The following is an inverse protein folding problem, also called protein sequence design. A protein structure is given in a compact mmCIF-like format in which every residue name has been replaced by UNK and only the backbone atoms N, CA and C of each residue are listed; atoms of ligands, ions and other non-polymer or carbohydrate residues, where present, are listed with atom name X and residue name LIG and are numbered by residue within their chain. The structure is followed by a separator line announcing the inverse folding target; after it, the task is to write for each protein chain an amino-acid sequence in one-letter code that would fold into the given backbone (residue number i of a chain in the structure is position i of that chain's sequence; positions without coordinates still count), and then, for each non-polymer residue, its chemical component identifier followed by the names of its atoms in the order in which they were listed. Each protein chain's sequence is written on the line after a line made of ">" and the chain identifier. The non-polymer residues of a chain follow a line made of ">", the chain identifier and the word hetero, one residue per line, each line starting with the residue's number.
data_IF_942428236166
#
_entry.id   IF_942428236166
#
_cell.length_a   1.000
_cell.length_b   1.000
_cell.length_c   1.000
_cell.angle_alpha   90.00
_cell.angle_beta   90.00
_cell.angle_gamma   90.00
#
_symmetry.space_group_name_H-M   'P 1'
#
loop_
_entity.id
_entity.type
_entity.pdbx_description
1 polymer ?
#
# COMPACT_ATOMS: atom_id res chain seq x y z
N UNK A 1 -10.01 -6.70 -11.85
CA UNK A 1 -9.40 -6.16 -12.88
C UNK A 1 -9.50 -6.97 -14.16
N UNK A 2 -10.07 -6.47 -14.86
CA UNK A 2 -10.45 -6.98 -16.20
C UNK A 2 -10.69 -6.16 -17.82
N UNK A 3 -9.39 -5.56 -17.61
CA UNK A 3 -8.91 -4.71 -19.06
C UNK A 3 -7.97 -5.49 -19.46
N UNK A 4 -7.67 -5.68 -20.62
CA UNK A 4 -6.96 -6.46 -21.26
C UNK A 4 -5.63 -6.03 -22.00
N UNK A 5 -4.54 -5.74 -21.77
CA UNK A 5 -3.48 -4.72 -21.98
C UNK A 5 -1.95 -5.14 -21.61
N UNK A 6 -1.26 -5.23 -22.79
CA UNK A 6 0.42 -5.72 -22.51
C UNK A 6 1.37 -4.74 -21.48
N UNK A 7 1.53 -4.14 -21.92
CA UNK A 7 2.01 -2.75 -21.50
C UNK A 7 1.25 -1.70 -20.37
N UNK A 8 1.94 -1.18 -19.31
CA UNK A 8 1.14 0.01 -18.19
C UNK A 8 2.39 0.81 -18.52
N UNK A 9 2.06 2.27 -19.48
CA UNK A 9 3.16 3.31 -19.28
C UNK A 9 2.36 4.42 -17.59
N UNK A 10 3.29 4.20 -16.68
CA UNK A 10 3.11 5.17 -15.85
C UNK A 10 3.73 6.79 -16.65
N UNK A 11 3.03 7.59 -15.45
CA UNK A 11 3.53 8.92 -15.46
C UNK A 11 5.28 8.80 -14.98
N UNK A 12 5.52 8.20 -13.98
CA UNK A 12 6.95 8.23 -13.60
C UNK A 12 7.19 6.87 -13.25
N UNK A 13 7.95 6.17 -13.41
CA UNK A 13 8.53 4.87 -13.41
C UNK A 13 9.17 4.03 -14.68
N UNK A 14 9.54 2.75 -14.50
CA UNK A 14 9.53 2.20 -15.44
C UNK A 14 7.94 1.61 -16.13
N UNK A 15 8.48 0.81 -17.15
CA UNK A 15 7.60 0.39 -18.20
C UNK A 15 7.12 -0.79 -17.60
N UNK A 16 5.91 -1.14 -17.05
CA UNK A 16 5.51 -2.34 -16.14
C UNK A 16 4.19 -2.72 -17.44
N UNK A 17 3.65 -3.90 -16.88
CA UNK A 17 3.00 -4.97 -17.33
C UNK A 17 1.22 -5.21 -16.57
N UNK A 18 0.82 -5.75 -16.93
CA UNK A 18 -0.81 -6.21 -16.19
C UNK A 18 -0.57 -6.37 -14.59
N UNK A 19 0.86 -7.25 -14.54
CA UNK A 19 0.91 -8.01 -13.57
C UNK A 19 1.22 -6.81 -12.81
N UNK A 20 2.17 -6.38 -13.31
CA UNK A 20 2.46 -4.89 -12.11
C UNK A 20 1.62 -4.20 -11.70
N UNK A 21 0.29 -3.79 -12.48
CA UNK A 21 -1.19 -2.69 -11.62
C UNK A 21 -1.53 -3.98 -10.66
N UNK A 22 -1.52 -5.57 -11.36
CA UNK A 22 -2.33 -5.83 -10.07
C UNK A 22 -1.87 -6.66 -8.86
N UNK A 23 -0.01 -6.60 -8.92
CA UNK A 23 0.28 -5.94 -7.58
C UNK A 23 -0.03 -5.18 -7.12
N UNK A 24 -0.12 -3.76 -7.57
CA UNK A 24 -0.29 -2.65 -6.42
C UNK A 24 -1.89 -2.50 -6.05
N UNK A 25 -2.99 -3.06 -7.07
CA UNK A 25 -3.95 -3.20 -6.52
C UNK A 25 -3.97 -4.01 -5.04
N UNK A 26 -3.57 -5.34 -4.71
CA UNK A 26 -3.51 -6.33 -4.14
C UNK A 26 -2.61 -5.61 -2.59
N UNK A 27 -1.31 -4.35 -3.32
CA UNK A 27 -0.98 -3.62 -2.05
C UNK A 27 -1.63 -3.19 -0.91
N UNK A 28 -2.80 -2.37 -1.92
CA UNK A 28 -3.31 -1.31 -1.27
C UNK A 28 -4.21 -1.43 -0.33
N UNK A 29 -4.75 -3.28 -0.92
CA UNK A 29 -5.96 -3.76 -0.28
C UNK A 29 -5.43 -4.22 0.69
N UNK A 30 -4.85 -5.00 0.62
CA UNK A 30 -4.02 -5.47 2.19
C UNK A 30 -2.77 -4.58 2.74
N UNK A 31 -2.94 -3.15 2.32
CA UNK A 31 -2.42 -2.41 3.25
C UNK A 31 -3.44 -1.81 4.17
N UNK A 32 -4.98 -1.87 3.59
CA UNK A 32 -5.88 -1.25 3.71
C UNK A 32 -6.27 -2.22 5.31
N UNK A 33 -6.16 -3.52 5.30
CA UNK A 33 -6.89 -4.13 5.96
C UNK A 33 -5.73 -4.67 6.86
N UNK A 34 -4.03 -4.33 7.54
CA UNK A 34 -3.34 -4.37 8.06
C UNK A 34 -3.61 -2.98 8.89
N UNK A 35 -4.13 -1.92 8.62
CA UNK A 35 -4.31 -0.88 8.91
C UNK A 35 -5.79 -0.58 9.87
N UNK A 36 -6.34 -1.61 8.97
CA UNK A 36 -7.67 -1.55 9.70
C UNK A 36 -7.79 -2.57 11.00
N UNK A 37 -6.81 -3.35 11.07
CA UNK A 37 -6.63 -4.28 11.74
C UNK A 37 -5.84 -3.61 13.05
N UNK A 38 -5.23 -2.41 13.11
CA UNK A 38 -3.61 -1.93 13.61
C UNK A 38 -4.97 -0.73 14.31
N UNK A 39 -5.68 -0.25 13.99
CA UNK A 39 -7.04 0.65 14.27
C UNK A 39 -7.49 -0.55 15.74
N UNK A 40 -8.06 -1.00 15.22
CA UNK A 40 -8.93 -1.83 15.82
C UNK A 40 -8.36 -2.35 17.47
N UNK A 41 -7.08 -2.75 16.90
CA UNK A 41 -6.38 -3.16 18.25
C UNK A 41 -5.68 -1.95 19.49
N UNK A 42 -6.37 -0.93 19.02
CA UNK A 42 -5.75 0.30 19.62
C UNK A 42 -4.40 1.15 19.39
N UNK A 43 -3.78 0.49 18.74
CA UNK A 43 -2.64 1.16 18.21
C UNK A 43 -2.42 2.37 17.90
N UNK A 44 -1.62 3.82 18.00
CA UNK A 44 -1.37 4.72 17.51
C UNK A 44 -0.68 4.52 15.71
N UNK A 45 -0.65 5.69 14.92
CA UNK A 45 -0.14 5.54 13.45
C UNK A 45 1.08 5.67 14.08
N UNK A 46 2.22 5.76 14.83
CA UNK A 46 3.70 5.52 14.98
C UNK A 46 3.71 3.82 15.14
N UNK A 47 2.89 3.55 16.38
CA UNK A 47 2.81 2.10 16.42
C UNK A 47 2.66 1.28 14.75
N UNK A 48 1.56 1.84 14.68
CA UNK A 48 1.26 1.14 12.96
C UNK A 48 2.09 1.53 11.81
N UNK A 49 2.98 2.28 11.95
CA UNK A 49 3.99 2.65 10.80
C UNK A 49 5.42 1.91 11.11
N UNK A 50 5.73 1.49 12.69
CA UNK A 50 6.52 0.93 13.05
C UNK A 50 6.07 -0.81 12.53
N UNK A 51 4.56 -1.26 13.21
CA UNK A 51 4.30 -2.94 12.86
C UNK A 51 4.00 -3.10 11.22
N UNK A 52 3.62 -2.18 10.77
CA UNK A 52 3.13 -2.65 9.59
C UNK A 52 3.95 -2.97 8.28
N UNK A 53 4.94 -4.12 8.02
CA UNK A 53 6.20 -4.02 7.56
C UNK A 53 5.61 -4.27 6.06
N UNK A 54 4.48 -4.99 5.89
CA UNK A 54 4.36 -5.46 4.37
C UNK A 54 5.78 -6.18 3.41
N UNK A 55 6.51 -7.54 4.36
CA UNK A 55 7.31 -7.62 4.06
C UNK A 55 7.04 -8.17 2.41
N UNK A 56 6.22 -9.35 1.73
CA UNK A 56 6.23 -9.30 0.45
C UNK A 56 6.30 -8.31 -0.56
N UNK A 57 6.19 -7.08 0.03
CA UNK A 57 6.82 -6.14 -1.17
C UNK A 57 8.48 -5.30 -0.70
N UNK A 58 8.91 -5.80 0.11
CA UNK A 58 10.30 -5.13 0.69
C UNK A 58 11.36 -5.42 -1.06
N UNK A 59 11.04 -5.77 -1.59
CA UNK A 59 12.26 -5.44 -2.84
C UNK A 59 11.83 -4.42 -3.66
N UNK A 60 10.93 -4.29 -3.71
CA UNK A 60 10.06 -2.46 -4.18
C UNK A 60 10.82 -1.37 -4.21
N UNK A 61 11.03 -0.97 -5.14
CA UNK A 61 12.20 0.20 -5.54
C UNK A 61 12.16 1.15 -4.15
N UNK A 62 10.83 2.11 -4.00
CA UNK A 62 10.70 2.52 -2.78
C UNK A 62 9.84 2.28 -1.53
N UNK A 63 10.70 0.93 -0.55
CA UNK A 63 9.54 0.05 -0.34
C UNK A 63 9.59 0.79 1.68
N UNK A 64 11.22 1.57 1.64
CA UNK A 64 11.19 2.09 3.07
C UNK A 64 11.02 2.80 2.84
N UNK A 65 11.08 3.76 1.83
CA UNK A 65 10.79 5.65 1.87
C UNK A 65 8.92 5.63 1.88
N UNK A 66 8.39 5.18 1.01
CA UNK A 66 7.05 5.14 0.97
C UNK A 66 6.00 4.35 2.14
N UNK A 67 6.45 3.19 2.18
CA UNK A 67 5.50 2.33 3.26
C UNK A 67 5.58 2.92 4.30
N UNK A 68 5.98 3.70 5.30
CA UNK A 68 5.93 4.53 6.60
C UNK A 68 4.58 5.42 6.06
N UNK A 69 4.66 6.57 5.18
CA UNK A 69 3.94 7.20 4.62
C UNK A 69 2.72 6.48 3.95
N UNK A 70 2.50 5.88 3.26
CA UNK A 70 1.53 4.37 2.82
C UNK A 70 0.68 4.45 4.05
N UNK A 71 1.42 3.83 4.98
CA UNK A 71 0.34 3.51 6.50
C UNK A 71 0.11 4.58 6.44
N UNK A 72 0.63 5.64 6.84
CA UNK A 72 0.12 6.51 8.33
C UNK A 72 -1.21 7.83 7.26
N UNK A 73 -1.33 7.56 5.74
CA UNK A 73 -2.17 8.10 4.71
C UNK A 73 -3.00 7.22 4.78
N UNK A 74 -3.07 5.84 4.69
CA UNK A 74 -4.35 5.05 5.09
C UNK A 74 -4.64 5.04 6.25
N UNK A 75 -4.30 4.94 7.54
CA UNK A 75 -4.44 5.38 8.75
C UNK A 75 -5.14 6.55 9.04
N UNK A 76 -4.47 7.78 8.96
CA UNK A 76 -6.05 9.46 8.41
C UNK A 76 -7.07 9.00 8.02
N UNK A 77 -6.69 8.00 6.67
CA UNK A 77 -8.27 7.93 6.00
C UNK A 77 -9.25 7.23 6.69
N UNK A 78 -8.76 6.16 7.29
CA UNK A 78 -9.39 5.28 7.97
C UNK A 78 -10.37 6.21 9.35
N UNK A 79 -9.30 6.86 9.87
CA UNK A 79 -10.17 7.63 11.10
C UNK A 79 -10.43 8.82 11.01
N UNK A 80 -10.10 9.74 9.82
CA UNK A 80 -10.83 11.24 9.50
C UNK A 80 -12.09 11.01 8.36
N UNK A 81 -12.95 9.82 8.34
CA UNK A 81 -13.84 9.13 7.90
C UNK A 81 -15.25 10.15 8.77
N UNK A 82 -15.81 11.18 8.39
CA UNK A 82 -16.91 11.80 9.12
C UNK A 82 -17.83 11.36 8.02
#
# INVERSE_FOLDING_TARGET
>A
EGMDFEYFICSHGALGKKADVTSNIRYREELREAVRKAIASGQTVEQAQANILMEEYKTWEFYDQQRPGNVAGTYRALTNNR
#
